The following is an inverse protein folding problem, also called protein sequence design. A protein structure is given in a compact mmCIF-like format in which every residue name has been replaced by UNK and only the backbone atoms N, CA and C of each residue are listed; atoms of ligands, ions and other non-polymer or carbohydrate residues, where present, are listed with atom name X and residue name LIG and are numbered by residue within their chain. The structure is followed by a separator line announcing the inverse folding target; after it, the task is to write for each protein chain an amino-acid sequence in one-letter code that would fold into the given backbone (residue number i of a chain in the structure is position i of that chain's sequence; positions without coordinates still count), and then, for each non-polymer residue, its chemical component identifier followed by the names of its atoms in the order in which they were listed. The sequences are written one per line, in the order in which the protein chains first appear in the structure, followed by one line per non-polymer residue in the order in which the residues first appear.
data_IF_814179934011
#
_entry.id   IF_814179934011
#
_cell.length_a   1.000
_cell.length_b   1.000
_cell.length_c   1.000
_cell.angle_alpha   90.00
_cell.angle_beta   90.00
_cell.angle_gamma   90.00
#
_symmetry.space_group_name_H-M   'P 1'
#
loop_
_entity.id
_entity.type
_entity.pdbx_description
1 polymer ?
#
# COMPACT_ATOMS: atom_id res chain seq x y z
N UNK A 1 -3.68 -48.98 -3.80
CA UNK A 1 -4.60 -49.06 -2.67
C UNK A 1 -3.57 -49.66 -1.46
N UNK A 2 -3.29 -48.85 -0.61
CA UNK A 2 -2.35 -48.89 1.01
C UNK A 2 -3.57 -48.40 1.50
N UNK A 3 -4.12 -49.02 2.97
CA UNK A 3 -5.43 -48.96 3.85
C UNK A 3 -4.31 -48.21 4.67
N UNK A 4 -5.18 -47.33 5.52
CA UNK A 4 -5.01 -46.26 6.55
C UNK A 4 -4.92 -47.04 7.83
N UNK A 5 -4.02 -47.14 8.62
CA UNK A 5 -4.63 -47.53 10.11
C UNK A 5 -4.86 -46.32 10.92
N UNK A 6 -6.37 -45.77 11.28
CA UNK A 6 -6.35 -44.20 12.28
C UNK A 6 -6.36 -44.98 13.80
N UNK A 7 -5.57 -44.62 14.52
CA UNK A 7 -5.38 -44.85 16.33
C UNK A 7 -5.61 -43.88 16.69
N UNK A 8 -6.87 -43.49 17.15
CA UNK A 8 -7.42 -42.83 18.40
C UNK A 8 -6.81 -42.59 19.46
N UNK A 9 -6.05 -40.99 19.93
CA UNK A 9 -5.89 -40.84 21.18
C UNK A 9 -7.13 -39.79 21.83
N UNK A 10 -7.44 -39.95 22.76
CA UNK A 10 -8.70 -38.96 23.31
C UNK A 10 -8.20 -38.31 24.24
N UNK A 11 -7.81 -37.48 24.18
CA UNK A 11 -7.27 -36.47 25.16
C UNK A 11 -8.38 -35.68 25.91
N UNK A 12 -8.46 -35.95 27.20
CA UNK A 12 -9.16 -34.92 28.08
C UNK A 12 -8.94 -34.08 28.63
N UNK A 13 -9.32 -32.57 27.46
CA UNK A 13 -8.79 -31.21 28.11
C UNK A 13 -9.59 -31.00 29.04
N UNK A 14 -9.46 -30.77 30.14
CA UNK A 14 -10.00 -29.78 31.46
C UNK A 14 -9.83 -28.44 31.58
N UNK A 15 -11.18 -27.92 30.67
CA UNK A 15 -11.15 -26.12 30.41
C UNK A 15 -11.45 -26.04 32.29
N UNK A 16 -10.39 -25.33 32.51
CA UNK A 16 -10.76 -24.22 33.74
C UNK A 16 -11.08 -23.16 33.26
N UNK A 17 -12.58 -22.89 33.83
CA UNK A 17 -13.08 -21.49 33.46
C UNK A 17 -12.74 -20.56 34.26
N UNK A 18 -11.48 -19.67 34.10
CA UNK A 18 -11.27 -18.76 35.20
C UNK A 18 -11.73 -17.42 34.00
N UNK A 19 -13.03 -16.98 35.20
CA UNK A 19 -13.48 -15.65 35.00
C UNK A 19 -13.15 -14.58 35.52
N UNK A 20 -12.90 -13.94 35.08
CA UNK A 20 -11.76 -12.47 35.56
C UNK A 20 -11.48 -11.75 35.15
N UNK A 21 -11.69 -10.44 34.61
CA UNK A 21 -11.06 -9.43 34.42
C UNK A 21 -11.87 -8.05 33.64
N UNK A 22 -12.77 -7.72 34.86
CA UNK A 22 -13.49 -6.69 34.91
C UNK A 22 -12.47 -5.16 34.44
N UNK A 23 -13.17 -4.86 33.52
CA UNK A 23 -13.02 -3.32 33.36
C UNK A 23 -12.44 -2.86 32.34
N UNK A 24 -12.45 -2.82 31.31
CA UNK A 24 -12.01 -1.99 30.26
C UNK A 24 -13.08 -0.96 30.03
N UNK A 25 -12.91 0.19 31.01
CA UNK A 25 -13.38 1.44 30.77
C UNK A 25 -13.98 1.64 29.39
N UNK A 26 -14.65 1.16 28.58
CA UNK A 26 -15.50 1.72 27.42
C UNK A 26 -15.11 3.63 27.39
N UNK A 27 -14.15 3.88 26.99
CA UNK A 27 -13.63 5.17 26.57
C UNK A 27 -15.10 5.52 25.56
N UNK A 28 -15.96 6.94 25.83
CA UNK A 28 -17.02 7.01 25.19
C UNK A 28 -17.07 7.00 23.85
N UNK A 29 -17.42 6.01 22.94
CA UNK A 29 -17.27 6.31 21.68
C UNK A 29 -17.91 8.23 20.99
N UNK A 30 -16.82 8.63 20.90
CA UNK A 30 -16.52 9.87 20.37
C UNK A 30 -17.28 10.09 19.18
N UNK A 31 -18.50 10.42 18.82
CA UNK A 31 -19.21 10.46 18.32
C UNK A 31 -18.65 11.37 16.93
N UNK A 32 -18.58 11.13 15.59
CA UNK A 32 -17.70 11.99 15.05
C UNK A 32 -18.67 13.66 14.74
N UNK A 33 -17.99 14.56 15.45
CA UNK A 33 -18.21 15.52 15.28
C UNK A 33 -18.33 15.84 13.73
N UNK A 34 -18.79 15.69 13.12
CA UNK A 34 -19.11 16.02 11.69
C UNK A 34 -18.60 17.79 11.63
N UNK A 35 -17.41 17.71 11.36
CA UNK A 35 -17.01 19.05 10.49
C UNK A 35 -17.33 19.39 9.36
N UNK A 36 -17.85 20.94 9.58
CA UNK A 36 -18.92 21.02 8.15
C UNK A 36 -18.48 21.11 6.69
N UNK A 37 -19.02 20.76 5.40
CA UNK A 37 -17.93 19.95 4.43
C UNK A 37 -17.41 21.44 3.79
N UNK A 38 -17.55 22.47 4.40
CA UNK A 38 -16.74 23.22 3.44
C UNK A 38 -15.78 24.79 4.49
N UNK A 39 -15.43 24.00 5.57
CA UNK A 39 -14.37 24.50 6.10
C UNK A 39 -12.78 24.24 5.64
N UNK A 40 -12.16 25.13 5.38
CA UNK A 40 -10.81 24.62 5.28
C UNK A 40 -10.15 23.57 6.42
N UNK A 41 -9.63 23.09 5.90
CA UNK A 41 -8.99 21.59 6.64
C UNK A 41 -7.42 22.18 7.02
N UNK A 42 -7.65 23.09 8.10
CA UNK A 42 -6.08 23.33 8.46
C UNK A 42 -5.89 22.75 9.98
N UNK A 43 -4.81 22.37 10.29
CA UNK A 43 -4.80 22.01 11.68
C UNK A 43 -2.93 22.31 11.88
N UNK A 44 -3.05 23.58 12.88
CA UNK A 44 -1.41 23.89 13.52
C UNK A 44 -0.59 24.56 12.08
N UNK A 45 -1.58 25.17 11.36
CA UNK A 45 -0.74 26.03 9.85
C UNK A 45 -0.43 24.34 8.57
N UNK A 46 -0.67 23.23 9.00
CA UNK A 46 -1.03 21.97 7.63
C UNK A 46 -2.16 22.08 7.23
N UNK A 47 -1.89 22.43 5.96
CA UNK A 47 -2.94 22.13 5.10
C UNK A 47 -3.45 20.73 5.19
N UNK A 48 -4.48 20.25 5.40
CA UNK A 48 -4.96 18.83 5.32
C UNK A 48 -6.09 18.45 4.61
N UNK A 49 -5.89 19.79 3.25
CA UNK A 49 -6.91 19.12 1.89
C UNK A 49 -6.14 18.20 1.20
N UNK A 50 -6.96 17.12 0.66
CA UNK A 50 -6.31 16.35 -0.23
C UNK A 50 -6.10 16.90 -1.57
N UNK A 51 -4.96 16.59 -1.77
CA UNK A 51 -3.94 16.74 -3.35
C UNK A 51 -4.61 15.82 -4.66
N UNK A 52 -5.20 15.91 -4.96
CA UNK A 52 -5.69 15.30 -6.44
C UNK A 52 -4.98 15.63 -7.86
N UNK A 53 -3.79 14.93 -8.31
CA UNK A 53 -3.40 15.30 -10.00
C UNK A 53 -3.62 14.45 -10.76
N UNK A 54 -4.68 15.10 -11.50
CA UNK A 54 -5.02 14.11 -12.84
C UNK A 54 -3.83 13.53 -13.56
N UNK A 55 -3.09 14.34 -13.84
CA UNK A 55 -1.90 13.81 -14.83
C UNK A 55 -1.12 12.96 -14.16
N UNK A 56 -0.97 12.66 -13.29
CA UNK A 56 -0.16 11.65 -12.34
C UNK A 56 -1.35 10.42 -12.37
N UNK A 57 -2.24 10.90 -12.22
CA UNK A 57 -3.14 10.09 -11.44
C UNK A 57 -2.85 9.74 -9.68
N UNK A 58 -2.16 10.96 -9.45
CA UNK A 58 -2.03 10.65 -7.69
C UNK A 58 -3.18 11.57 -6.66
N UNK A 59 -3.41 10.95 -5.89
CA UNK A 59 -4.48 11.18 -4.74
C UNK A 59 -3.11 11.22 -3.24
N UNK A 60 -3.33 12.05 -2.91
CA UNK A 60 -2.26 12.93 -1.34
C UNK A 60 -3.48 12.78 -0.33
N UNK A 61 -3.51 12.59 0.67
CA UNK A 61 -4.02 12.19 1.45
C UNK A 61 -3.37 12.78 2.75
N UNK A 62 -4.58 13.06 3.91
CA UNK A 62 -3.59 14.43 4.90
C UNK A 62 -2.61 12.98 5.06
N UNK A 63 -3.14 12.21 5.45
CA UNK A 63 -2.60 11.22 6.89
C UNK A 63 -1.02 11.02 5.71
N UNK A 64 -1.12 11.07 4.83
CA UNK A 64 0.00 10.29 4.38
C UNK A 64 1.32 11.53 4.50
N UNK A 65 1.46 13.00 4.23
CA UNK A 65 2.07 13.53 4.81
C UNK A 65 2.94 12.95 6.14
N UNK A 66 2.61 12.05 6.63
CA UNK A 66 3.16 11.36 7.94
C UNK A 66 3.67 9.77 7.78
N UNK A 67 3.43 9.44 7.01
CA UNK A 67 3.89 7.91 6.06
C UNK A 67 4.91 8.37 5.32
N UNK A 68 5.91 7.01 4.85
CA UNK A 68 6.70 7.29 3.80
C UNK A 68 5.99 7.37 2.63
N UNK A 69 6.88 7.58 1.63
CA UNK A 69 6.44 7.88 0.28
C UNK A 69 6.51 6.39 -0.75
N UNK A 70 6.56 6.40 -1.68
CA UNK A 70 6.68 5.45 -2.52
C UNK A 70 7.93 5.13 -2.89
N UNK A 71 8.41 6.16 -3.01
CA UNK A 71 10.06 6.50 -3.11
C UNK A 71 10.91 6.33 -1.79
N UNK A 72 10.88 7.00 -0.71
CA UNK A 72 10.80 6.71 0.82
C UNK A 72 10.90 5.34 1.11
N UNK A 73 10.01 4.63 0.57
CA UNK A 73 10.12 2.97 0.66
C UNK A 73 11.18 2.41 -0.29
N UNK A 74 11.11 2.62 -1.12
CA UNK A 74 12.22 1.72 -2.19
C UNK A 74 13.56 2.36 -1.82
N UNK A 75 13.76 3.52 -0.82
CA UNK A 75 15.36 3.93 -0.40
C UNK A 75 15.52 2.90 0.83
N UNK A 76 14.41 3.19 1.78
CA UNK A 76 14.54 2.64 3.01
C UNK A 76 14.61 0.69 2.72
N UNK A 77 13.87 0.50 1.79
CA UNK A 77 13.91 -1.28 1.25
C UNK A 77 15.54 -1.52 0.86
N UNK A 78 15.85 -0.87 0.06
CA UNK A 78 17.27 -1.23 -0.77
C UNK A 78 18.51 -1.17 0.06
N UNK A 79 17.93 0.10 1.11
CA UNK A 79 18.98 0.24 2.86
C UNK A 79 19.04 -0.88 3.59
N UNK A 80 18.44 -1.25 3.40
CA UNK A 80 18.00 -2.71 4.49
C UNK A 80 18.26 -3.67 3.62
N UNK A 81 18.46 -3.91 2.34
CA UNK A 81 19.26 -4.92 1.83
C UNK A 81 20.56 -4.89 1.66
N UNK A 82 21.01 -3.56 1.84
CA UNK A 82 22.49 -3.41 1.60
C UNK A 82 23.13 -3.63 2.42
N UNK A 83 22.49 -2.94 4.13
CA UNK A 83 22.94 -3.69 5.08
C UNK A 83 22.55 -5.29 5.67
N UNK A 84 22.09 -6.05 5.26
CA UNK A 84 21.88 -7.49 4.90
C UNK A 84 23.10 -7.85 4.17
N UNK A 85 23.37 -7.29 2.82
CA UNK A 85 24.56 -7.71 1.93
C UNK A 85 25.71 -7.38 2.62
N UNK A 86 25.68 -6.37 3.28
CA UNK A 86 27.18 -5.82 4.10
C UNK A 86 27.35 -7.19 5.14
N UNK A 87 26.18 -7.45 5.70
CA UNK A 87 26.74 -8.50 7.17
C UNK A 87 27.12 -9.92 6.24
N UNK A 88 26.29 -10.32 5.26
CA UNK A 88 25.92 -11.80 4.64
C UNK A 88 27.79 -11.37 4.53
N UNK A 89 28.51 -11.06 3.47
CA UNK A 89 29.77 -10.80 3.19
C UNK A 89 30.97 -10.52 4.05
N UNK A 90 30.82 -10.02 5.46
CA UNK A 90 31.58 -10.10 6.20
C UNK A 90 31.64 -11.78 7.21
N UNK A 91 30.73 -12.72 6.86
CA UNK A 91 30.82 -14.04 7.00
C UNK A 91 30.91 -14.82 5.57
N UNK A 92 31.34 -14.40 5.16
CA UNK A 92 31.77 -15.20 3.77
C UNK A 92 30.73 -15.68 2.81
N UNK A 93 29.30 -14.92 2.91
CA UNK A 93 28.07 -15.24 1.75
C UNK A 93 28.35 -14.00 0.97
N UNK A 94 28.51 -14.10 -0.08
CA UNK A 94 28.12 -13.04 -1.13
C UNK A 94 26.71 -13.28 -1.89
N UNK A 95 25.93 -12.18 -1.19
CA UNK A 95 24.70 -12.02 -1.32
C UNK A 95 24.79 -10.32 -1.91
N UNK A 96 23.54 -10.50 -3.15
CA UNK A 96 23.59 -8.98 -3.89
C UNK A 96 22.30 -8.39 -3.41
N UNK A 97 22.78 -7.28 -2.60
CA UNK A 97 21.64 -6.23 -2.57
C UNK A 97 20.67 -5.83 -3.71
N UNK A 98 19.01 -5.70 -3.22
CA UNK A 98 18.25 -4.94 -4.41
C UNK A 98 18.86 -4.05 -4.81
N UNK A 99 18.63 -2.84 -5.90
CA UNK A 99 18.69 -1.69 -6.47
C UNK A 99 18.04 -1.04 -6.01
N UNK A 100 17.88 0.82 -6.37
CA UNK A 100 16.79 1.45 -6.12
C UNK A 100 15.73 1.03 -7.54
N UNK A 101 14.47 0.87 -7.23
CA UNK A 101 13.28 0.10 -8.26
C UNK A 101 11.64 1.29 -7.89
N UNK A 102 12.26 2.50 -7.81
CA UNK A 102 10.90 3.42 -7.67
C UNK A 102 10.74 3.79 -9.08
N UNK A 103 9.47 3.45 -9.32
CA UNK A 103 9.16 4.34 -10.95
C UNK A 103 7.87 5.38 -10.58
N UNK A 104 7.57 6.32 -11.02
CA UNK A 104 6.73 7.44 -10.83
C UNK A 104 5.56 7.04 -11.31
N UNK A 105 5.36 6.03 -12.02
CA UNK A 105 3.99 5.12 -11.60
C UNK A 105 3.06 4.80 -10.99
N UNK A 106 3.93 3.92 -9.62
CA UNK A 106 3.47 3.89 -8.79
C UNK A 106 2.59 4.92 -7.44
N UNK A 107 3.25 6.10 -7.94
CA UNK A 107 2.19 7.47 -7.36
C UNK A 107 0.97 7.48 -8.12
N UNK A 108 0.35 6.78 -8.98
CA UNK A 108 -0.49 6.56 -9.24
C UNK A 108 -1.80 6.11 -8.69
N UNK A 109 -2.78 6.48 -7.79
CA UNK A 109 -3.39 5.85 -7.01
C UNK A 109 -4.71 4.53 -8.03
N UNK A 110 -5.13 3.80 -6.84
CA UNK A 110 -6.01 2.72 -8.06
C UNK A 110 -7.11 2.10 -6.79
N UNK A 111 -7.32 2.40 -5.72
CA UNK A 111 -7.51 1.93 -4.54
C UNK A 111 -9.53 1.84 -4.43
N UNK A 112 -9.73 2.77 -5.08
CA UNK A 112 -11.26 2.73 -5.88
C UNK A 112 -11.08 2.46 -7.69
N UNK A 113 -10.16 1.73 -8.20
CA UNK A 113 -10.53 1.35 -9.39
C UNK A 113 -9.82 2.71 -10.01
N UNK A 114 -9.60 2.91 -11.76
CA UNK A 114 -8.72 3.06 -12.71
C UNK A 114 -9.67 4.65 -12.43
N UNK A 115 -9.42 5.71 -12.20
CA UNK A 115 -10.23 7.11 -12.38
C UNK A 115 -9.39 8.29 -13.25
N UNK A 116 -8.17 8.04 -13.66
CA UNK A 116 -8.02 8.82 -15.37
C UNK A 116 -7.96 7.74 -16.59
N UNK A 117 -8.11 8.80 -17.84
CA UNK A 117 -8.26 8.21 -19.00
C UNK A 117 -6.76 7.54 -19.32
N UNK A 118 -5.85 8.21 -18.93
CA UNK A 118 -4.16 7.55 -19.26
C UNK A 118 -3.82 5.81 -18.51
N UNK A 119 -4.69 6.35 -17.10
CA UNK A 119 -4.62 4.73 -16.08
C UNK A 119 -5.86 3.74 -17.03
N UNK A 120 -7.12 3.88 -17.26
CA UNK A 120 -7.88 3.14 -18.08
C UNK A 120 -7.44 2.72 -19.07
N UNK A 121 -6.98 3.93 -20.25
CA UNK A 121 -6.61 3.36 -21.47
C UNK A 121 -4.86 2.45 -21.08
N UNK A 122 -4.05 2.17 -20.35
CA UNK A 122 -2.77 1.64 -20.02
C UNK A 122 -3.36 0.70 -19.11
N UNK A 123 -4.02 0.35 -18.09
CA UNK A 123 -3.79 -0.45 -17.35
C UNK A 123 -5.23 -1.51 -16.97
N UNK A 124 -6.22 -0.86 -17.68
CA UNK A 124 -7.87 -0.92 -17.19
C UNK A 124 -7.82 -0.42 -16.05
N UNK A 125 -8.15 -2.18 -15.28
CA UNK A 125 -8.36 -2.37 -14.13
C UNK A 125 -7.52 -2.57 -13.21
N UNK A 126 -6.28 -3.21 -14.03
CA UNK A 126 -5.09 -3.63 -13.11
C UNK A 126 -4.39 -2.68 -12.64
N UNK A 127 -4.17 -2.42 -10.84
CA UNK A 127 -3.08 -1.46 -10.22
C UNK A 127 -2.04 -0.51 -11.41
N UNK A 128 -1.96 0.62 -11.48
CA UNK A 128 -0.41 1.18 -11.81
C UNK A 128 1.01 0.49 -11.82
N UNK A 129 1.68 -0.30 -12.53
CA UNK A 129 3.14 -0.65 -12.31
C UNK A 129 3.74 -0.84 -13.71
N UNK A 130 5.33 -0.47 -13.06
CA UNK A 130 6.25 -1.37 -14.70
C UNK A 130 5.79 -2.43 -15.67
N UNK A 131 5.85 -2.26 -16.85
CA UNK A 131 5.88 -2.78 -17.39
C UNK A 131 6.49 -4.54 -17.73
N UNK A 132 7.93 -4.31 -16.56
CA UNK A 132 8.12 -5.19 -16.48
C UNK A 132 7.68 -6.09 -15.04
N UNK A 133 6.84 -5.36 -13.66
CA UNK A 133 6.37 -5.87 -13.43
C UNK A 133 4.76 -6.42 -13.81
N UNK A 134 3.90 -6.29 -14.49
CA UNK A 134 2.96 -6.35 -15.68
C UNK A 134 3.30 -7.85 -16.03
N UNK A 135 4.50 -8.39 -16.33
CA UNK A 135 5.10 -9.38 -16.83
C UNK A 135 5.12 -10.00 -15.83
N UNK A 136 6.13 -9.84 -14.98
CA UNK A 136 6.53 -10.53 -13.49
C UNK A 136 5.13 -11.38 -12.90
N UNK A 137 3.39 -10.54 -12.84
CA UNK A 137 2.72 -10.58 -12.04
C UNK A 137 1.83 -11.01 -13.19
N UNK A 138 2.57 -12.00 -14.29
CA UNK A 138 1.46 -12.83 -14.83
C UNK A 138 0.54 -11.90 -15.47
N UNK A 139 0.16 -10.58 -15.93
CA UNK A 139 -1.17 -10.23 -15.99
C UNK A 139 -1.56 -10.25 -17.56
N UNK A 140 -2.80 -10.55 -18.11
CA UNK A 140 -3.01 -10.96 -19.36
C UNK A 140 -3.09 -9.66 -20.39
N UNK A 141 -2.65 -9.74 -21.45
CA UNK A 141 -2.56 -8.59 -22.04
C UNK A 141 -1.41 -7.15 -21.76
N UNK A 142 -0.19 -8.07 -20.84
CA UNK A 142 0.65 -7.18 -20.81
C UNK A 142 1.26 -7.23 -22.40
N UNK A 143 1.95 -6.10 -22.97
CA UNK A 143 2.69 -5.98 -23.70
C UNK A 143 3.63 -6.88 -23.91
N UNK A 144 4.15 -7.83 -25.36
CA UNK A 144 5.02 -8.70 -25.19
C UNK A 144 6.39 -8.05 -24.74
N UNK A 145 6.74 -8.76 -23.37
CA UNK A 145 7.52 -7.69 -22.43
C UNK A 145 8.93 -7.43 -23.58
N UNK A 146 8.90 -5.82 -23.55
CA UNK A 146 10.18 -5.57 -23.80
C UNK A 146 11.45 -6.05 -22.98
N UNK A 147 12.15 -6.92 -23.10
CA UNK A 147 12.81 -7.66 -22.03
C UNK A 147 12.66 -7.13 -20.49
N UNK A 148 12.63 -7.04 -19.43
CA UNK A 148 12.77 -6.13 -18.14
C UNK A 148 14.31 -4.82 -18.44
N UNK A 149 13.84 -3.80 -19.09
CA UNK A 149 15.26 -3.59 -19.70
C UNK A 149 16.41 -3.75 -19.19
N UNK A 150 17.06 -4.49 -19.65
CA UNK A 150 18.26 -5.74 -19.40
C UNK A 150 17.86 -6.72 -18.50
N UNK A 151 17.96 -7.90 -19.56
CA UNK A 151 17.90 -9.24 -19.07
C UNK A 151 19.26 -8.71 -17.52
N UNK A 152 18.43 -9.23 -16.28
CA UNK A 152 19.50 -7.99 -15.24
C UNK A 152 20.54 -9.64 -15.41
N UNK A 153 20.68 -10.47 -15.94
CA UNK A 153 21.65 -11.86 -15.71
C UNK A 153 20.72 -12.70 -15.11
N UNK A 154 21.26 -13.83 -14.86
CA UNK A 154 21.00 -14.68 -13.01
C UNK A 154 21.30 -14.16 -12.51
N UNK A 155 20.15 -13.74 -11.45
CA UNK A 155 20.18 -13.72 -10.23
C UNK A 155 21.06 -14.42 -9.31
N UNK A 156 22.18 -13.59 -8.83
CA UNK A 156 23.29 -14.69 -8.67
C UNK A 156 22.64 -14.87 -6.80
N UNK A 157 21.34 -14.50 -6.56
CA UNK A 157 21.51 -15.13 -5.11
C UNK A 157 20.64 -16.20 -5.58
N UNK A 158 20.09 -16.40 -6.73
CA UNK A 158 19.06 -17.97 -6.82
C UNK A 158 20.59 -19.35 -6.61
N UNK A 159 21.70 -18.87 -6.46
CA UNK A 159 22.87 -20.18 -6.50
C UNK A 159 22.98 -19.93 -5.11
N UNK A 160 22.56 -19.29 -3.95
CA UNK A 160 22.37 -19.26 -3.01
C UNK A 160 21.85 -20.87 -1.79
N UNK A 161 22.66 -21.34 -1.22
CA UNK A 161 22.17 -22.72 -0.30
C UNK A 161 21.55 -22.11 0.69
N UNK A 162 20.86 -23.58 1.51
CA UNK A 162 20.71 -22.81 2.90
C UNK A 162 21.26 -22.75 3.96
N UNK A 163 22.43 -23.54 3.66
CA UNK A 163 23.27 -22.67 4.76
C UNK A 163 23.89 -20.92 4.64
N UNK A 164 23.39 -20.34 3.52
CA UNK A 164 24.19 -19.11 2.89
C UNK A 164 22.51 -18.33 3.54
N UNK A 165 21.81 -18.86 3.25
CA UNK A 165 20.39 -18.34 3.70
C UNK A 165 20.13 -18.42 5.25
N UNK A 166 20.14 -19.43 5.77
CA UNK A 166 20.37 -19.36 7.18
C UNK A 166 21.61 -18.12 7.76
N UNK A 167 22.36 -17.77 6.60
CA UNK A 167 23.24 -16.89 7.56
C UNK A 167 23.03 -15.72 7.39
N UNK A 168 22.41 -15.32 6.28
CA UNK A 168 21.67 -13.81 5.69
C UNK A 168 20.02 -13.58 6.39
N UNK A 169 19.54 -14.91 7.11
CA UNK A 169 18.48 -14.36 8.13
C UNK A 169 19.15 -14.08 9.76
N UNK A 170 20.00 -14.49 10.31
CA UNK A 170 20.88 -13.82 11.22
C UNK A 170 21.10 -12.98 10.90
N UNK A 171 21.22 -12.11 9.73
CA UNK A 171 21.78 -10.71 9.32
C UNK A 171 20.45 -9.72 9.28
N UNK A 172 19.24 -10.47 8.86
CA UNK A 172 18.03 -9.66 8.75
C UNK A 172 17.52 -9.02 10.12
N UNK A 173 18.18 -9.61 11.64
CA UNK A 173 18.10 -8.95 12.88
C UNK A 173 19.15 -7.44 13.47
N UNK A 174 20.08 -6.91 12.10
CA UNK A 174 20.83 -6.12 12.21
C UNK A 174 19.92 -4.97 13.16
N UNK A 175 20.71 -4.25 13.83
CA UNK A 175 19.85 -2.67 14.56
C UNK A 175 19.32 -1.57 13.30
N UNK A 176 20.67 -1.73 12.53
CA UNK A 176 20.28 -0.87 11.28
C UNK A 176 19.49 -1.04 10.13
N UNK A 177 18.99 -2.39 10.09
CA UNK A 177 18.45 -2.84 8.96
C UNK A 177 16.93 -2.97 9.87
N UNK A 178 16.74 -2.62 11.06
CA UNK A 178 15.62 -2.83 11.81
C UNK A 178 15.15 -1.51 11.85
N UNK A 179 16.30 -0.43 12.13
CA UNK A 179 15.52 1.26 12.10
C UNK A 179 14.94 1.25 10.67
N UNK A 180 15.64 0.62 9.62
CA UNK A 180 14.90 1.05 8.59
C UNK A 180 13.50 0.69 7.72
N UNK A 181 13.73 -0.71 8.74
CA UNK A 181 11.87 -1.83 8.67
C UNK A 181 11.28 -1.31 9.27
N UNK A 182 11.29 -0.51 10.47
CA UNK A 182 10.55 0.42 11.70
C UNK A 182 10.01 1.27 10.91
N UNK A 183 11.28 2.39 9.97
CA UNK A 183 10.42 3.40 9.20
C UNK A 183 9.28 2.93 8.12
N UNK A 184 9.27 1.91 7.52
CA UNK A 184 8.36 1.66 6.55
C UNK A 184 7.19 1.17 7.40
N UNK A 185 7.13 1.13 8.63
CA UNK A 185 5.79 0.54 9.09
C UNK A 185 4.95 1.58 9.36
N UNK A 186 3.72 1.65 9.33
CA UNK A 186 2.36 2.56 10.01
C UNK A 186 1.80 1.69 11.21
N UNK A 187 2.80 2.26 12.11
CA UNK A 187 2.82 1.76 13.78
C UNK A 187 2.68 2.71 14.59
N UNK A 188 1.35 3.13 15.30
CA UNK A 188 1.35 3.84 16.37
C UNK A 188 0.28 3.88 17.50
N UNK A 189 -0.11 4.94 18.46
CA UNK A 189 -1.40 5.22 19.08
C UNK A 189 -2.73 5.47 18.26
N UNK A 190 -2.50 5.76 16.75
CA UNK A 190 -3.02 6.47 15.99
C UNK A 190 -4.20 5.38 15.11
N UNK A 191 -3.35 4.33 15.01
CA UNK A 191 -3.53 2.85 14.10
C UNK A 191 -4.92 2.69 14.22
N UNK A 192 -5.28 2.30 15.38
CA UNK A 192 -6.48 1.64 15.15
C UNK A 192 -7.91 3.30 15.25
N UNK A 193 -7.26 4.36 15.94
CA UNK A 193 -8.45 4.80 14.83
C UNK A 193 -8.59 5.59 13.90
N UNK A 194 -7.28 5.49 13.12
CA UNK A 194 -7.15 5.89 11.39
C UNK A 194 -8.11 4.44 10.97
N UNK A 195 -8.05 3.18 11.03
CA UNK A 195 -9.00 2.29 10.31
C UNK A 195 -10.39 2.27 10.59
N UNK A 196 -10.82 3.02 12.30
CA UNK A 196 -12.24 3.03 12.49
C UNK A 196 -12.61 4.27 12.09
N UNK A 197 -11.77 5.24 11.69
CA UNK A 197 -12.50 6.00 11.00
C UNK A 197 -12.89 5.83 9.31
N UNK A 198 -11.76 5.35 8.86
CA UNK A 198 -12.14 4.61 7.28
C UNK A 198 -13.15 3.65 7.60
N UNK A 199 -13.47 2.60 8.41
CA UNK A 199 -14.41 1.87 8.38
C UNK A 199 -15.74 2.90 8.26
N UNK A 200 -15.23 3.53 9.38
CA UNK A 200 -17.07 4.39 9.53
C UNK A 200 -17.56 5.32 8.32
N UNK A 201 -16.34 5.94 7.38
CA UNK A 201 -16.47 6.50 6.35
C UNK A 201 -17.04 5.76 5.21
N UNK A 202 -16.72 4.45 5.15
CA UNK A 202 -17.19 3.61 3.70
C UNK A 202 -18.95 3.07 4.29
N UNK A 203 -19.21 3.53 5.05
CA UNK A 203 -20.84 3.54 6.26
C UNK A 203 -21.40 4.59 6.36
N UNK A 204 -21.01 5.59 5.96
CA UNK A 204 -21.49 7.39 6.06
C UNK A 204 -22.60 7.34 4.86
N UNK A 205 -23.68 8.18 5.42
CA UNK A 205 -24.68 8.92 4.46
C UNK A 205 -24.11 9.60 2.98
N UNK A 206 -23.05 10.09 3.35
CA UNK A 206 -22.17 11.02 2.35
C UNK A 206 -21.44 9.47 1.13
N UNK A 207 -21.02 9.09 1.80
CA UNK A 207 -20.23 8.34 1.23
C UNK A 207 -20.98 7.33 0.26
N UNK A 208 -21.72 6.75 1.10
CA UNK A 208 -23.24 6.17 0.15
C UNK A 208 -24.16 7.00 -0.48
N UNK A 209 -24.31 7.78 -0.96
CA UNK A 209 -24.93 8.53 -1.58
C UNK A 209 -23.80 8.94 -2.57
N UNK A 210 -22.30 9.17 -3.01
CA UNK A 210 -21.30 9.03 -3.89
C UNK A 210 -21.54 7.92 -4.19
N UNK A 211 -21.65 6.51 -3.79
CA UNK A 211 -21.74 5.69 -4.32
C UNK A 211 -22.72 5.49 -4.93
N UNK A 212 -24.06 5.70 -5.00
CA UNK A 212 -25.78 5.85 -5.48
C UNK A 212 -26.16 6.57 -6.18
N UNK A 213 -24.94 7.68 -6.47
CA UNK A 213 -24.73 8.62 -7.68
C UNK A 213 -23.71 7.74 -8.78
N UNK A 214 -22.88 7.44 -8.21
CA UNK A 214 -21.65 6.53 -9.06
C UNK A 214 -22.30 5.54 -10.02
N UNK A 215 -23.20 4.76 -9.28
CA UNK A 215 -23.96 3.48 -10.03
C UNK A 215 -25.02 3.79 -10.60
N UNK A 216 -25.48 5.04 -10.25
CA UNK A 216 -26.61 5.94 -11.33
C UNK A 216 -25.86 5.99 -12.55
N UNK A 217 -24.56 6.21 -12.69
CA UNK A 217 -23.85 6.63 -13.45
C UNK A 217 -23.85 5.67 -14.61
N UNK A 218 -22.90 5.15 -13.85
CA UNK A 218 -22.68 3.34 -14.71
C UNK A 218 -24.39 2.03 -15.34
N UNK A 219 -25.45 2.44 -14.20
CA UNK A 219 -26.52 2.15 -14.99
C UNK A 219 -27.13 2.75 -16.20
N UNK A 220 -26.81 4.13 -16.47
CA UNK A 220 -27.24 4.72 -17.05
C UNK A 220 -26.37 4.29 -18.46
N UNK A 221 -25.32 4.00 -18.54
CA UNK A 221 -24.38 3.27 -19.54
C UNK A 221 -24.50 2.03 -19.88
N UNK A 222 -25.57 1.05 -19.40
CA UNK A 222 -25.37 0.15 -19.50
C UNK A 222 -24.63 -0.84 -18.48
N UNK A 223 -23.82 -0.34 -17.77
CA UNK A 223 -22.75 -1.03 -16.68
C UNK A 223 -23.71 -1.28 -15.27
N UNK A 224 -23.34 -2.52 -14.86
CA UNK A 224 -23.87 -3.11 -13.73
C UNK A 224 -23.37 -2.92 -12.44
N UNK A 225 -23.24 -1.73 -11.82
CA UNK A 225 -22.89 -1.67 -10.55
C UNK A 225 -22.17 -3.10 -9.56
N UNK A 226 -21.29 -3.24 -9.09
CA UNK A 226 -20.47 -4.44 -8.22
C UNK A 226 -21.37 -3.98 -6.75
N UNK A 227 -21.96 -5.26 -6.20
CA UNK A 227 -22.29 -5.44 -5.07
C UNK A 227 -21.64 -5.52 -3.64
N UNK A 228 -20.56 -5.57 -4.23
CA UNK A 228 -19.35 -6.10 -3.25
C UNK A 228 -18.30 -4.45 -2.70
N UNK A 229 -18.12 -4.07 -4.24
CA UNK A 229 -17.39 -2.52 -4.31
C UNK A 229 -17.91 -1.85 -5.26
N UNK A 230 -18.92 -0.95 -4.48
CA UNK A 230 -19.94 0.43 -5.01
C UNK A 230 -19.24 1.78 -5.98
N UNK A 231 -17.75 1.15 -6.16
CA UNK A 231 -17.02 2.25 -6.90
C UNK A 231 -16.82 1.54 -8.10
N UNK A 232 -16.81 0.16 -8.51
CA UNK A 232 -16.41 -0.62 -9.58
C UNK A 232 -17.70 -1.18 -9.80
N UNK A 233 -17.61 -1.88 -11.44
CA UNK A 233 -18.38 -3.02 -11.65
C UNK A 233 -18.76 -4.40 -12.05
N UNK A 234 -19.71 -4.96 -12.39
CA UNK A 234 -19.73 -6.78 -12.56
C UNK A 234 -18.80 -6.58 -13.67
N UNK A 235 -17.59 -7.93 -13.63
CA UNK A 235 -16.67 -7.75 -15.11
C UNK A 235 -15.14 -7.21 -15.33
N UNK A 236 -15.28 -6.15 -13.88
CA UNK A 236 -13.86 -5.51 -14.00
C UNK A 236 -12.95 -6.71 -13.37
N UNK A 237 -11.64 -6.36 -13.96
CA UNK A 237 -10.64 -7.43 -13.98
C UNK A 237 -9.27 -7.18 -13.94
N UNK A 238 -8.94 -7.60 -12.25
CA UNK A 238 -7.76 -7.43 -11.56
C UNK A 238 -6.57 -7.47 -12.34
N UNK A 239 -6.54 -8.14 -13.29
CA UNK A 239 -5.25 -8.65 -13.34
C UNK A 239 -5.03 -9.45 -15.63
N UNK A 240 -5.96 -8.30 -16.05
CA UNK A 240 -6.29 -8.35 -17.50
C UNK A 240 -6.42 -7.27 -18.23
N UNK A 241 -5.54 -6.69 -18.90
CA UNK A 241 -5.22 -5.47 -19.79
C UNK A 241 -5.67 -6.04 -21.20
N UNK A 242 -7.12 -6.12 -21.44
CA UNK A 242 -7.73 -5.73 -22.86
C UNK A 242 -8.52 -5.47 -23.63
N UNK A 243 -8.94 -5.26 -24.56
CA UNK A 243 -9.75 -4.65 -25.42
C UNK A 243 -11.18 -4.16 -24.92
N UNK A 244 -11.96 -5.21 -24.88
CA UNK A 244 -12.66 -5.06 -23.68
C UNK A 244 -12.68 -4.56 -22.29
N UNK A 245 -11.76 -4.92 -21.44
CA UNK A 245 -11.22 -4.38 -19.93
C UNK A 245 -11.25 -2.53 -19.97
N UNK A 246 -10.45 -2.69 -20.95
CA UNK A 246 -9.75 -0.89 -21.19
C UNK A 246 -11.11 0.08 -21.45
N UNK A 247 -12.28 -1.08 -22.75
CA UNK A 247 -13.17 -0.13 -22.91
C UNK A 247 -14.66 0.28 -21.70
N UNK A 248 -14.46 -0.61 -20.98
CA UNK A 248 -15.05 -0.52 -19.62
C UNK A 248 -14.35 0.32 -18.71
N UNK A 249 -13.10 0.03 -17.99
CA UNK A 249 -12.32 0.94 -17.58
C UNK A 249 -12.64 2.56 -18.00
N UNK A 250 -12.16 2.75 -19.41
CA UNK A 250 -12.81 4.31 -19.60
C UNK A 250 -14.01 4.57 -19.65
N UNK A 251 -14.70 4.06 -19.73
CA UNK A 251 -16.19 4.28 -19.52
C UNK A 251 -17.05 4.37 -17.83
N UNK A 252 -15.96 3.94 -17.01
CA UNK A 252 -16.12 4.14 -15.66
C UNK A 252 -15.29 5.16 -15.24
N UNK A 253 -14.00 5.26 -15.76
CA UNK A 253 -13.84 6.78 -15.64
C UNK A 253 -14.40 7.62 -15.79
N UNK A 254 -15.18 8.04 -17.00
CA UNK A 254 -15.82 9.03 -17.90
C UNK A 254 -17.06 9.01 -16.71
N UNK A 255 -17.65 8.24 -15.77
CA UNK A 255 -18.73 8.36 -15.10
C UNK A 255 -18.12 9.14 -13.56
N UNK A 256 -17.01 8.36 -12.87
CA UNK A 256 -15.90 8.83 -12.00
C UNK A 256 -15.92 10.59 -12.45
N UNK A 257 -15.48 11.27 -13.63
CA UNK A 257 -15.29 12.32 -13.89
C UNK A 257 -16.44 13.07 -13.88
N UNK A 258 -18.05 12.78 -14.22
CA UNK A 258 -18.78 13.23 -14.51
C UNK A 258 -19.52 13.44 -12.97
N UNK A 259 -19.56 12.44 -11.97
CA UNK A 259 -20.13 12.93 -10.83
C UNK A 259 -18.68 13.65 -9.67
N UNK A 260 -17.56 13.57 -10.32
CA UNK A 260 -16.25 13.86 -9.52
C UNK A 260 -16.18 13.22 -8.46
N UNK A 261 -16.45 11.74 -8.69
CA UNK A 261 -16.21 11.29 -7.86
C UNK A 261 -14.74 11.17 -6.82
N UNK A 262 -13.72 10.96 -7.35
CA UNK A 262 -12.53 10.78 -6.96
C UNK A 262 -12.35 12.28 -6.08
N UNK A 263 -12.31 13.27 -6.45
CA UNK A 263 -11.74 14.39 -5.92
C UNK A 263 -13.26 14.40 -4.38
N UNK A 264 -14.47 14.02 -4.76
CA UNK A 264 -15.28 14.21 -3.58
C UNK A 264 -15.31 13.15 -2.46
N UNK A 265 -14.70 11.86 -2.96
CA UNK A 265 -14.31 11.35 -1.89
C UNK A 265 -12.96 11.11 -0.89
N UNK A 266 -11.95 11.31 -1.71
CA UNK A 266 -10.55 12.20 -1.24
C UNK A 266 -10.91 13.31 -0.32
N UNK A 267 -11.74 13.95 -0.46
CA UNK A 267 -12.37 15.31 0.64
C UNK A 267 -12.91 14.69 1.78
N UNK A 268 -13.77 13.25 1.77
CA UNK A 268 -14.58 12.65 2.52
C UNK A 268 -13.37 11.97 3.30
N UNK A 269 -12.29 11.22 2.40
CA UNK A 269 -11.78 10.28 3.74
C UNK A 269 -10.41 11.18 4.60
N UNK A 270 -10.41 12.47 3.77
CA UNK A 270 -9.27 13.75 4.51
C UNK A 270 -10.69 13.79 5.52
N UNK A 271 -11.58 14.33 5.60
CA UNK A 271 -12.13 14.94 6.67
C UNK A 271 -12.77 14.10 7.91
N UNK A 272 -12.91 12.10 7.87
CA UNK A 272 -12.75 11.15 8.37
C UNK A 272 -11.68 11.49 9.40
N UNK A 273 -10.32 11.61 8.73
CA UNK A 273 -8.87 11.10 9.41
C UNK A 273 -8.87 12.44 10.04
N UNK A 274 -9.11 13.79 9.92
CA UNK A 274 -8.40 14.78 10.61
C UNK A 274 -8.60 14.98 11.83
N UNK A 275 -10.00 14.46 12.72
CA UNK A 275 -10.08 14.15 13.84
C UNK A 275 -8.76 13.37 15.29
N UNK A 276 -8.42 12.28 14.32
CA UNK A 276 -7.48 11.38 14.59
C UNK A 276 -6.00 12.08 14.38
N UNK A 277 -5.38 12.92 13.40
CA UNK A 277 -5.02 13.35 12.82
C UNK A 277 -4.21 14.82 14.09
N UNK A 278 -5.76 15.40 14.45
CA UNK A 278 -5.29 16.42 15.22
C UNK A 278 -5.17 15.81 16.72
N UNK A 279 -5.86 14.65 17.41
CA UNK A 279 -5.39 14.25 18.40
C UNK A 279 -3.69 13.62 18.10
N UNK A 280 -3.48 13.39 17.56
CA UNK A 280 -2.31 12.80 17.77
C UNK A 280 -1.16 13.52 16.68
N UNK A 281 -1.02 14.58 16.65
CA UNK A 281 -0.57 15.96 15.96
C UNK A 281 0.89 15.67 16.26
N UNK A 282 1.74 15.83 17.53
CA UNK A 282 2.38 15.63 17.98
C UNK A 282 3.10 14.03 18.23
N UNK A 283 2.56 13.12 17.62
CA UNK A 283 3.39 12.12 18.04
C UNK A 283 3.28 11.41 16.38
N UNK A 284 2.39 12.21 15.30
CA UNK A 284 2.64 11.80 14.34
C UNK A 284 3.56 12.79 13.06
N UNK A 285 4.21 13.94 13.75
CA UNK A 285 5.33 14.71 13.72
C UNK A 285 6.33 14.08 13.99
N UNK A 286 6.44 13.52 15.34
CA UNK A 286 7.53 12.88 15.64
C UNK A 286 7.56 11.43 14.74
N UNK A 287 6.95 11.41 14.35
CA UNK A 287 6.77 9.74 13.24
C UNK A 287 7.39 10.77 12.15
N UNK A 288 7.14 11.69 11.39
CA UNK A 288 7.84 12.10 10.15
C UNK A 288 9.14 12.46 10.75
N UNK A 289 9.80 13.01 11.47
CA UNK A 289 10.91 13.52 11.88
C UNK A 289 12.04 11.82 11.64
N UNK A 290 11.69 10.93 12.17
CA UNK A 290 12.12 9.55 12.36
C UNK A 290 11.88 9.18 10.98
N UNK A 291 11.03 9.11 10.15
CA UNK A 291 11.12 8.59 8.76
C UNK A 291 12.11 9.35 8.01
N UNK A 292 12.46 11.11 8.14
CA UNK A 292 13.05 11.86 8.03
C UNK A 292 14.55 11.39 7.73
N UNK A 293 14.98 11.28 9.00
CA UNK A 293 16.17 10.56 9.96
C UNK A 293 16.64 8.97 8.76
N UNK A 294 15.57 8.05 9.55
CA UNK A 294 16.12 6.99 8.37
C UNK A 294 16.22 6.85 6.61
N UNK A 295 15.72 7.69 6.24
CA UNK A 295 16.00 8.09 4.69
C UNK A 295 17.22 8.76 4.38
N UNK A 296 17.59 9.83 5.58
CA UNK A 296 18.62 10.36 5.14
C UNK A 296 19.85 9.19 5.48
N UNK A 297 20.02 8.45 6.49
CA UNK A 297 20.81 7.72 6.67
C UNK A 297 20.66 6.15 5.98
N UNK A 298 19.71 5.88 5.12
CA UNK A 298 19.33 4.71 4.39
C UNK A 298 20.12 5.60 2.61
N UNK A 299 19.88 6.60 2.23
CA UNK A 299 20.60 7.06 1.13
C UNK A 299 22.41 7.42 1.33
N UNK A 300 22.64 7.66 2.85
CA UNK A 300 24.28 7.70 2.93
C UNK A 300 25.14 6.43 3.10
N UNK A 301 23.86 5.25 3.25
CA UNK A 301 24.45 4.04 3.28
C UNK A 301 24.62 3.38 1.30
N UNK A 302 23.51 3.34 1.29
CA UNK A 302 23.11 3.24 -0.28
C UNK A 302 24.48 3.81 -1.17
N UNK A 303 24.74 4.94 -1.03
CA UNK A 303 25.88 6.00 -1.76
C UNK A 303 27.11 5.34 -1.17
N UNK A 304 27.37 4.79 -0.04
CA UNK A 304 28.94 4.33 0.12
C UNK A 304 29.11 2.92 -0.28
N UNK A 305 28.01 2.19 -0.30
CA UNK A 305 28.03 1.06 -0.62
C UNK A 305 27.79 0.26 -1.83
N UNK A 306 27.51 1.07 -2.73
CA UNK A 306 27.05 0.79 -4.28
C UNK A 306 28.13 -0.36 -4.89
N UNK A 307 28.64 -0.88 -4.31
CA UNK A 307 28.72 -2.75 -4.97
C UNK A 307 28.39 -3.60 -4.84
N UNK A 308 27.96 -3.47 -2.96
CA UNK A 308 26.91 -4.68 -3.11
C UNK A 308 25.76 -4.75 -4.20
N UNK A 309 25.20 -4.09 -4.74
CA UNK A 309 24.24 -4.17 -5.63
C UNK A 309 24.60 -4.26 -6.94
N UNK A 310 26.29 -4.89 -7.55
CA UNK A 310 26.53 -5.08 -8.80
C UNK A 310 27.03 -5.94 -8.54
N UNK A 311 26.58 -6.97 -9.77
CA UNK A 311 27.97 -8.38 -9.84
C UNK A 311 29.38 -7.96 -9.51
N UNK A 312 30.02 -8.41 -9.11
CA UNK A 312 31.58 -8.91 -8.79
C UNK A 312 31.91 -9.17 -10.67
N UNK A 313 32.49 -7.93 -11.69
CA UNK A 313 32.75 -8.33 -12.61
C UNK A 313 33.99 -8.97 -13.08
#
# INVERSE_FOLDING_TARGET
MRKLIAAGVATVVAIALMTGCTGAEQMPAVAPSMLPPSAPLTVDGMDLEPQVDEASGAVVLPMDHFQPTWEENDVLATASSVDLALCARDRGVTFLAAGLAFDAIYLSESYYGPWTVAQAERFAFVPPMTDADLAANSVTGTPAASSPAGDPGPDPNLDLTDEDWATIDECGASEAGATFREATQLNGPWTEQLDAAEAALLTSDEAVDLFDELGACFTSRGMEPSPDAPWTVVGAVVDEISEQQVQLASSVVACKEETGFTERMARLEARATIPVITEFAGELADRREQIDAAVADARALIAANGDVMRPDS
#
